data_IF_918285136875
#
_entry.id   IF_918285136875
#
_cell.length_a   1.000
_cell.length_b   1.000
_cell.length_c   1.000
_cell.angle_alpha   90.00
_cell.angle_beta   90.00
_cell.angle_gamma   90.00
#
_symmetry.space_group_name_H-M   'P 1'
#
loop_
_entity.id
_entity.type
_entity.pdbx_description
1 polymer ?
#
# COMPACT_ATOMS: atom_id res chain seq x y z
N UNK A 1 9.67 3.15 -8.50
CA UNK A 1 9.45 2.28 -9.26
C UNK A 1 10.07 0.86 -9.81
N UNK A 2 9.15 -0.21 -9.33
CA UNK A 2 9.87 -1.58 -8.89
C UNK A 2 9.31 -2.68 -9.81
N UNK A 3 9.86 -3.97 -10.15
CA UNK A 3 9.71 -5.55 -10.64
C UNK A 3 10.31 -6.18 -10.53
N UNK A 4 9.16 -7.10 -10.82
CA UNK A 4 9.89 -8.93 -10.67
C UNK A 4 9.28 -9.47 -11.75
N UNK A 5 10.23 -10.27 -12.84
CA UNK A 5 9.63 -10.98 -13.55
C UNK A 5 8.96 -12.38 -13.27
N UNK A 6 8.04 -13.15 -13.82
CA UNK A 6 7.69 -14.46 -13.89
C UNK A 6 7.77 -14.87 -15.47
N UNK A 7 8.58 -16.25 -15.58
CA UNK A 7 8.99 -16.57 -16.93
C UNK A 7 8.46 -18.29 -16.35
N UNK A 8 7.39 -18.30 -17.54
CA UNK A 8 6.94 -19.93 -17.57
C UNK A 8 7.16 -20.24 -18.89
N UNK A 9 7.52 -21.34 -18.83
CA UNK A 9 7.71 -22.60 -21.02
C UNK A 9 6.38 -23.19 -20.43
N UNK A 10 5.62 -23.31 -21.63
CA UNK A 10 4.08 -24.20 -21.87
C UNK A 10 4.34 -24.21 -23.40
N UNK A 11 5.11 -25.43 -23.87
CA UNK A 11 4.72 -26.07 -25.21
C UNK A 11 5.63 -25.27 -26.24
N UNK A 12 7.12 -24.97 -26.35
CA UNK A 12 7.56 -24.66 -27.26
C UNK A 12 7.47 -22.70 -27.20
N UNK A 13 6.45 -22.18 -27.14
CA UNK A 13 6.51 -20.87 -26.75
C UNK A 13 6.83 -19.99 -25.36
N UNK A 14 7.77 -19.33 -25.58
CA UNK A 14 8.30 -18.55 -24.12
C UNK A 14 6.93 -17.23 -23.78
N UNK A 15 6.17 -17.76 -22.85
CA UNK A 15 5.32 -16.97 -22.47
C UNK A 15 5.98 -15.70 -21.18
N UNK A 16 6.14 -14.63 -21.85
CA UNK A 16 7.01 -13.68 -21.11
C UNK A 16 6.12 -12.51 -20.30
N UNK A 17 5.75 -12.31 -19.03
CA UNK A 17 4.87 -11.26 -18.05
C UNK A 17 6.03 -9.77 -17.87
N UNK A 18 6.21 -9.35 -19.03
CA UNK A 18 6.78 -7.80 -18.70
C UNK A 18 6.40 -7.08 -17.56
N UNK A 19 7.85 -7.17 -16.08
CA UNK A 19 7.02 -6.19 -15.13
C UNK A 19 9.05 -5.38 -15.15
N UNK A 20 8.94 -4.32 -15.83
CA UNK A 20 9.46 -2.98 -15.66
C UNK A 20 11.25 -3.59 -15.91
N UNK A 21 11.86 -1.87 -17.04
CA UNK A 21 13.22 -1.46 -16.88
C UNK A 21 14.45 -2.64 -17.48
N UNK A 22 14.45 -3.24 -17.13
CA UNK A 22 15.78 -4.58 -17.31
C UNK A 22 15.52 -5.06 -19.11
N UNK A 23 14.66 -4.76 -19.51
CA UNK A 23 14.06 -5.22 -20.58
C UNK A 23 14.13 -4.58 -22.01
N UNK A 24 13.46 -3.21 -21.81
CA UNK A 24 13.55 -2.12 -23.02
C UNK A 24 14.32 -2.57 -23.98
N UNK A 25 15.70 -2.93 -23.85
CA UNK A 25 16.52 -3.66 -24.55
C UNK A 25 16.03 -4.75 -25.59
N UNK A 26 15.18 -5.86 -24.77
CA UNK A 26 14.90 -7.14 -25.20
C UNK A 26 13.49 -6.53 -26.24
N UNK A 27 12.83 -5.80 -25.74
CA UNK A 27 11.46 -4.89 -26.64
C UNK A 27 12.01 -4.28 -27.64
N UNK A 28 13.15 -3.90 -27.52
CA UNK A 28 13.15 -2.51 -28.69
C UNK A 28 14.50 -3.06 -29.51
N UNK A 29 15.29 -4.46 -29.02
CA UNK A 29 16.29 -5.00 -30.17
C UNK A 29 15.46 -6.25 -30.92
N UNK A 30 14.40 -6.58 -30.81
CA UNK A 30 13.86 -7.49 -31.68
C UNK A 30 13.69 -6.84 -33.34
N UNK A 31 13.90 -7.49 -34.59
CA UNK A 31 13.51 -7.09 -35.77
C UNK A 31 12.31 -6.86 -36.06
N UNK A 32 11.80 -7.93 -35.42
CA UNK A 32 9.77 -7.89 -35.83
C UNK A 32 9.20 -7.69 -33.75
N UNK A 33 8.60 -6.67 -34.06
CA UNK A 33 7.62 -6.09 -32.86
C UNK A 33 6.96 -7.19 -32.22
N UNK A 34 7.10 -7.78 -31.41
CA UNK A 34 6.40 -8.61 -30.08
C UNK A 34 4.65 -8.34 -30.37
N UNK A 35 3.79 -9.12 -30.16
CA UNK A 35 2.67 -8.87 -29.93
C UNK A 35 2.42 -9.16 -28.37
N UNK A 36 1.35 -8.54 -28.53
CA UNK A 36 0.84 -8.58 -26.57
C UNK A 36 -0.59 -8.40 -26.44
N UNK A 37 -0.67 -9.32 -25.57
CA UNK A 37 -2.55 -9.43 -24.88
C UNK A 37 -2.44 -8.82 -23.82
N UNK A 38 -3.53 -8.02 -23.41
CA UNK A 38 -3.48 -6.78 -22.21
C UNK A 38 -4.35 -7.82 -21.52
N UNK A 39 -4.16 -8.18 -20.20
CA UNK A 39 -5.01 -9.01 -19.42
C UNK A 39 -5.30 -7.93 -17.85
N UNK A 40 -6.48 -8.00 -18.20
CA UNK A 40 -6.46 -7.59 -16.50
C UNK A 40 -7.32 -8.31 -15.93
N UNK A 41 -7.01 -7.87 -14.18
CA UNK A 41 -7.24 -9.42 -13.38
C UNK A 41 -7.75 -8.32 -11.67
N UNK A 42 -8.98 -8.60 -11.92
CA UNK A 42 -9.90 -8.18 -11.08
C UNK A 42 -10.52 -9.23 -9.75
N UNK A 43 -11.23 -8.58 -8.51
CA UNK A 43 -11.71 -9.47 -7.75
C UNK A 43 -13.00 -9.20 -7.80
N UNK A 44 -13.82 -10.30 -8.59
CA UNK A 44 -15.25 -10.10 -8.46
C UNK A 44 -15.88 -10.48 -7.66
N UNK A 45 -16.80 -9.34 -6.43
CA UNK A 45 -17.89 -10.34 -5.76
C UNK A 45 -18.99 -10.48 -7.08
N UNK A 46 -19.38 -11.54 -6.81
CA UNK A 46 -20.31 -12.59 -7.78
C UNK A 46 -21.66 -11.54 -7.55
N UNK A 47 -21.54 -10.88 -6.71
CA UNK A 47 -23.13 -10.09 -6.76
C UNK A 47 -22.78 -8.46 -7.89
N UNK A 48 -21.45 -8.15 -7.94
CA UNK A 48 -21.73 -6.96 -8.98
C UNK A 48 -21.87 -6.48 -10.45
N UNK A 49 -21.47 -7.71 -11.03
CA UNK A 49 -21.39 -7.98 -12.38
C UNK A 49 -21.91 -8.86 -13.68
N UNK A 50 -23.09 -9.12 -13.30
CA UNK A 50 -24.11 -9.84 -14.37
C UNK A 50 -25.37 -9.30 -14.77
N UNK A 51 -25.26 -8.07 -15.06
CA UNK A 51 -25.76 -7.19 -16.01
C UNK A 51 -25.13 -7.52 -17.42
N UNK A 52 -26.01 -8.50 -18.06
CA UNK A 52 -25.32 -8.72 -19.64
C UNK A 52 -25.35 -8.16 -20.47
N UNK A 53 -24.85 -7.21 -20.42
CA UNK A 53 -23.90 -6.56 -21.68
C UNK A 53 -23.04 -7.24 -22.62
N UNK A 54 -24.33 -7.35 -23.86
CA UNK A 54 -24.69 -8.81 -25.13
C UNK A 54 -22.94 -9.31 -25.67
N UNK A 55 -22.28 -8.14 -24.86
CA UNK A 55 -20.83 -8.09 -25.91
C UNK A 55 -19.84 -8.96 -25.28
N UNK A 56 -20.01 -9.70 -24.06
CA UNK A 56 -19.14 -10.08 -22.92
C UNK A 56 -19.46 -11.72 -23.11
N UNK A 57 -18.23 -12.55 -23.29
CA UNK A 57 -18.46 -13.61 -23.89
C UNK A 57 -18.01 -14.24 -22.30
N UNK A 58 -18.57 -14.67 -21.31
CA UNK A 58 -17.68 -15.41 -20.30
C UNK A 58 -17.48 -17.10 -20.41
N UNK A 59 -16.13 -17.64 -20.51
CA UNK A 59 -15.75 -18.40 -20.35
C UNK A 59 -15.22 -19.25 -18.80
N UNK A 60 -16.17 -19.58 -18.25
CA UNK A 60 -15.85 -20.20 -17.21
C UNK A 60 -15.08 -21.28 -17.07
N UNK A 61 -13.59 -20.18 -16.39
CA UNK A 61 -12.34 -21.76 -16.01
C UNK A 61 -13.20 -23.07 -15.10
N UNK A 62 -12.03 -23.71 -14.32
CA UNK A 62 -12.22 -25.10 -13.83
C UNK A 62 -12.82 -25.00 -12.57
N UNK A 63 -13.74 -23.55 -12.46
CA UNK A 63 -14.70 -23.20 -11.38
C UNK A 63 -13.70 -22.43 -9.95
N UNK A 64 -12.86 -22.14 -10.40
CA UNK A 64 -11.52 -21.34 -9.55
C UNK A 64 -11.14 -20.21 -10.46
N UNK A 65 -11.50 -19.84 -11.55
CA UNK A 65 -11.26 -18.52 -12.45
C UNK A 65 -12.19 -18.68 -13.34
N UNK A 66 -12.60 -17.09 -13.07
CA UNK A 66 -13.49 -17.16 -14.67
C UNK A 66 -12.78 -15.73 -15.20
N UNK A 67 -12.60 -16.13 -16.85
CA UNK A 67 -12.22 -15.85 -17.72
C UNK A 67 -13.41 -14.96 -18.96
N UNK A 68 -12.69 -13.66 -19.12
CA UNK A 68 -13.73 -12.84 -19.96
C UNK A 68 -13.23 -12.43 -21.17
N UNK A 69 -13.46 -12.04 -22.39
CA UNK A 69 -12.95 -12.13 -23.04
C UNK A 69 -14.33 -10.70 -23.61
N UNK A 70 -13.26 -9.75 -23.88
CA UNK A 70 -13.77 -8.47 -24.93
C UNK A 70 -14.11 -8.85 -25.89
N UNK A 71 -15.23 -8.49 -26.52
CA UNK A 71 -15.56 -8.65 -27.89
C UNK A 71 -14.99 -8.09 -29.17
N UNK A 72 -14.65 -6.83 -28.15
CA UNK A 72 -13.89 -5.19 -29.28
C UNK A 72 -12.72 -5.19 -29.19
N UNK A 73 -12.10 -4.45 -30.10
CA UNK A 73 -10.43 -4.09 -29.55
C UNK A 73 -11.24 -2.79 -28.86
N UNK A 74 -10.72 -2.94 -27.48
CA UNK A 74 -10.94 -2.03 -26.59
C UNK A 74 -11.24 -0.26 -27.06
N UNK A 75 -11.88 0.01 -26.60
CA UNK A 75 -12.03 1.63 -27.46
C UNK A 75 -10.82 2.12 -26.56
N UNK A 76 -10.20 2.97 -27.48
CA UNK A 76 -8.82 3.72 -26.72
C UNK A 76 -9.59 4.69 -25.10
N UNK A 77 -11.09 4.87 -25.36
CA UNK A 77 -12.07 5.46 -24.53
C UNK A 77 -11.90 4.61 -23.25
N UNK A 78 -11.77 3.20 -23.16
CA UNK A 78 -12.00 2.31 -21.93
C UNK A 78 -11.59 2.84 -20.66
N UNK A 79 -12.06 3.24 -19.34
CA UNK A 79 -11.25 3.45 -18.35
C UNK A 79 -10.49 2.91 -18.21
N UNK A 80 -10.54 1.44 -18.41
CA UNK A 80 -9.60 -0.07 -17.86
C UNK A 80 -8.46 0.73 -18.69
N UNK A 81 -8.18 1.04 -19.67
CA UNK A 81 -7.15 1.23 -20.65
C UNK A 81 -6.16 2.52 -19.93
N UNK A 82 -7.17 3.14 -19.43
CA UNK A 82 -6.18 4.69 -19.07
C UNK A 82 -4.96 4.41 -18.45
N UNK A 83 -4.91 3.29 -17.50
CA UNK A 83 -3.75 3.12 -16.75
C UNK A 83 -2.60 2.57 -17.84
N UNK A 84 -2.83 1.55 -18.99
CA UNK A 84 -2.36 1.21 -20.23
C UNK A 84 -1.89 1.81 -21.21
N UNK A 85 -2.41 3.13 -21.14
CA UNK A 85 -2.14 3.97 -22.56
C UNK A 85 -0.42 4.54 -22.46
N UNK A 86 -0.47 4.86 -21.05
CA UNK A 86 1.33 4.97 -21.31
C UNK A 86 2.23 3.39 -22.42
N UNK A 87 1.67 2.44 -22.08
CA UNK A 87 2.34 1.47 -22.67
C UNK A 87 2.82 1.61 -23.92
N UNK A 88 2.10 2.34 -24.92
CA UNK A 88 2.08 2.39 -26.32
C UNK A 88 3.27 3.47 -27.02
N UNK A 89 3.57 4.35 -25.96
CA UNK A 89 4.43 5.46 -25.82
C UNK A 89 5.28 4.79 -24.73
N UNK A 90 5.96 4.04 -24.30
CA UNK A 90 7.01 3.97 -23.38
C UNK A 90 7.28 2.36 -24.44
N UNK A 91 6.64 1.83 -25.12
CA UNK A 91 6.92 0.61 -25.89
C UNK A 91 6.55 0.58 -27.15
N UNK A 92 7.08 1.70 -27.91
CA UNK A 92 6.57 1.65 -29.22
C UNK A 92 6.48 0.36 -30.59
N UNK A 93 7.47 -0.44 -30.06
CA UNK A 93 7.52 -1.66 -30.89
C UNK A 93 6.57 -2.70 -30.60
N UNK A 94 5.96 -2.00 -29.26
CA UNK A 94 4.41 -3.51 -28.81
C UNK A 94 3.24 -3.33 -29.46
N UNK A 95 3.46 -4.31 -30.27
CA UNK A 95 2.04 -4.90 -31.27
C UNK A 95 0.76 -4.67 -30.21
N UNK A 96 -0.59 -4.19 -29.72
CA UNK A 96 -1.43 -4.86 -28.90
C UNK A 96 -2.47 -4.70 -29.85
N UNK A 97 -2.85 -4.58 -30.88
CA UNK A 97 -3.57 -4.44 -31.95
C UNK A 97 -4.34 -6.02 -33.06
N UNK A 98 -3.41 -7.25 -32.68
CA UNK A 98 -3.57 -8.53 -32.81
C UNK A 98 -4.83 -9.47 -31.71
N UNK A 99 -4.51 -9.44 -30.28
CA UNK A 99 -5.36 -9.68 -29.65
C UNK A 99 -5.96 -8.97 -28.48
N UNK A 100 -7.65 -9.08 -28.36
CA UNK A 100 -8.47 -8.41 -27.87
C UNK A 100 -8.27 -8.90 -26.42
N UNK A 101 -8.32 -7.58 -25.55
CA UNK A 101 -8.30 -7.72 -24.03
C UNK A 101 -9.32 -8.74 -23.22
N UNK A 102 -8.13 -9.48 -22.09
CA UNK A 102 -8.98 -10.34 -21.24
C UNK A 102 -8.93 -10.07 -19.73
N UNK A 103 -10.41 -10.34 -19.48
CA UNK A 103 -10.16 -9.84 -18.16
C UNK A 103 -10.54 -11.29 -17.19
N UNK A 104 -9.35 -11.89 -16.24
CA UNK A 104 -9.91 -12.64 -15.69
C UNK A 104 -9.73 -12.41 -13.94
N UNK A 105 -11.54 -13.05 -13.82
CA UNK A 105 -11.83 -12.48 -12.70
C UNK A 105 -11.57 -13.59 -11.32
N UNK A 106 -10.64 -13.43 -10.40
CA UNK A 106 -10.30 -14.09 -9.25
C UNK A 106 -11.74 -14.08 -8.25
N UNK A 107 -12.18 -14.99 -8.12
CA UNK A 107 -12.97 -15.60 -6.62
C UNK A 107 -12.44 -15.15 -6.01
N UNK A 108 -13.00 -14.01 -4.69
CA UNK A 108 -12.24 -14.16 -3.57
C UNK A 108 -13.41 -14.67 -2.30
N UNK A 109 -13.74 -15.82 -2.16
CA UNK A 109 -14.73 -15.89 -0.81
C UNK A 109 -13.59 -15.96 0.79
N UNK A 110 -14.11 -14.99 1.08
CA UNK A 110 -13.32 -13.76 1.81
C UNK A 110 -12.93 -15.36 3.05
N UNK A 111 -13.32 -16.93 2.82
CA UNK A 111 -12.81 -17.81 3.68
C UNK A 111 -12.30 -19.10 2.97
N UNK A 112 -11.70 -19.23 1.46
CA UNK A 112 -11.24 -19.73 0.47
C UNK A 112 -9.50 -19.30 0.31
N UNK A 113 -8.58 -19.85 0.79
CA UNK A 113 -7.20 -19.57 0.49
C UNK A 113 -7.14 -21.66 0.01
N UNK A 114 -6.67 -21.93 -1.07
CA UNK A 114 -4.99 -21.27 -1.57
C UNK A 114 -5.90 -20.46 -2.95
N UNK A 115 -5.36 -18.86 -2.93
CA UNK A 115 -5.25 -18.57 -4.65
C UNK A 115 -4.86 -19.39 -5.50
N UNK A 116 -5.66 -19.32 -6.94
CA UNK A 116 -5.05 -19.99 -7.77
C UNK A 116 -3.31 -19.68 -8.01
N UNK A 117 -2.82 -21.21 -8.15
CA UNK A 117 -1.37 -21.21 -8.34
C UNK A 117 -1.31 -20.28 -10.11
N UNK A 118 0.13 -19.64 -10.47
CA UNK A 118 0.24 -19.23 -11.78
C UNK A 118 -0.14 -20.09 -12.58
N UNK A 119 0.19 -21.36 -12.39
CA UNK A 119 0.18 -22.10 -13.69
C UNK A 119 -1.87 -22.45 -14.40
N UNK A 120 -2.68 -22.31 -12.51
CA UNK A 120 -4.21 -22.50 -12.93
C UNK A 120 -4.39 -21.01 -13.46
N UNK A 121 -4.13 -19.81 -13.67
CA UNK A 121 -3.76 -18.44 -14.61
C UNK A 121 -3.46 -18.64 -15.84
N UNK A 122 -2.06 -19.31 -16.16
CA UNK A 122 -2.14 -19.52 -17.44
C UNK A 122 -2.66 -20.68 -18.12
N UNK A 123 -3.17 -21.53 -17.24
CA UNK A 123 -3.89 -22.42 -18.20
C UNK A 123 -5.15 -21.97 -18.61
N UNK A 124 -5.68 -21.46 -17.75
CA UNK A 124 -7.15 -20.95 -17.94
C UNK A 124 -7.16 -19.57 -18.82
N UNK A 125 -5.95 -18.91 -19.40
CA UNK A 125 -5.61 -17.86 -20.55
C UNK A 125 -5.37 -18.79 -21.83
N UNK A 126 -4.50 -19.94 -21.66
CA UNK A 126 -4.39 -20.98 -23.00
C UNK A 126 -5.13 -21.46 -23.27
N UNK A 127 -6.48 -21.68 -22.39
CA UNK A 127 -7.85 -22.13 -23.07
C UNK A 127 -8.44 -22.10 -24.25
N UNK A 128 -8.11 -23.09 -25.29
CA UNK A 128 -8.45 -23.20 -26.86
C UNK A 128 -9.60 -21.62 -26.75
N UNK A 129 -10.67 -21.43 -26.18
CA UNK A 129 -11.87 -20.82 -26.72
C UNK A 129 -11.07 -19.42 -26.35
N UNK A 130 -10.63 -19.07 -25.01
CA UNK A 130 -9.83 -17.94 -24.29
C UNK A 130 -9.13 -17.72 -25.91
N UNK A 131 -8.18 -18.33 -26.26
CA UNK A 131 -7.28 -17.65 -27.30
C UNK A 131 -8.33 -17.35 -28.99
N UNK A 132 -9.01 -18.15 -28.86
CA UNK A 132 -9.53 -18.25 -30.56
C UNK A 132 -10.82 -17.19 -30.55
N UNK A 133 -11.24 -16.81 -28.75
CA UNK A 133 -12.02 -15.18 -29.10
C UNK A 133 -11.59 -14.46 -28.84
N UNK A 134 -10.20 -14.26 -28.22
CA UNK A 134 -9.25 -13.15 -28.10
C UNK A 134 -8.70 -12.79 -29.56
N UNK A 135 -8.96 -13.09 -30.47
CA UNK A 135 -8.20 -12.81 -31.92
C UNK A 135 -9.05 -11.62 -32.51
N UNK A 136 -8.46 -10.45 -32.66
CA UNK A 136 -9.07 -9.57 -33.21
C UNK A 136 -9.16 -9.41 -35.03
N UNK A 137 -8.45 -10.51 -35.81
CA UNK A 137 -7.95 -10.25 -37.06
C UNK A 137 -8.05 -11.50 -37.55
N UNK A 138 -8.08 -12.04 -38.76
CA UNK A 138 -7.78 -13.73 -39.20
C UNK A 138 -6.35 -13.40 -39.34
N UNK A 139 -5.72 -12.98 -38.88
CA UNK A 139 -4.11 -13.29 -38.03
C UNK A 139 -4.01 -15.14 -38.63
N UNK A 140 -3.04 -15.22 -38.60
CA UNK A 140 -2.90 -17.22 -38.60
C UNK A 140 -2.83 -16.59 -36.90
N UNK A 141 -3.36 -18.17 -36.60
CA UNK A 141 -3.76 -18.50 -35.17
C UNK A 141 -1.86 -18.04 -34.50
N UNK A 142 -1.73 -17.13 -34.16
CA UNK A 142 -0.46 -17.14 -32.96
C UNK A 142 -0.78 -16.04 -31.68
N UNK A 143 -0.32 -17.19 -31.01
CA UNK A 143 -0.23 -16.96 -29.07
C UNK A 143 0.84 -15.07 -29.13
N UNK A 144 0.00 -14.56 -28.43
CA UNK A 144 0.91 -13.37 -27.91
C UNK A 144 2.04 -13.71 -27.36
N UNK A 145 2.78 -12.98 -28.13
CA UNK A 145 4.85 -13.12 -27.25
C UNK A 145 4.49 -12.70 -26.05
N UNK A 146 3.96 -11.65 -25.44
CA UNK A 146 3.30 -10.72 -24.23
C UNK A 146 2.37 -10.84 -23.78
N UNK A 147 2.35 -11.31 -22.26
CA UNK A 147 1.04 -10.95 -21.57
C UNK A 147 1.57 -9.92 -20.88
N UNK A 148 0.30 -8.89 -21.14
CA UNK A 148 1.02 -7.47 -20.27
C UNK A 148 -0.30 -7.74 -18.96
N UNK A 149 0.01 -7.77 -17.85
CA UNK A 149 -1.06 -7.70 -17.21
C UNK A 149 -1.25 -6.80 -16.39
N UNK A 150 -2.83 -6.11 -16.40
CA UNK A 150 -3.23 -5.04 -15.11
C UNK A 150 -4.00 -5.11 -13.82
N UNK A 151 -3.48 -5.67 -12.76
CA UNK A 151 -3.79 -6.12 -11.70
C UNK A 151 -3.81 -5.19 -10.38
N UNK A 152 -4.53 -5.25 -9.26
CA UNK A 152 -4.28 -4.56 -8.00
C UNK A 152 -3.64 -5.24 -7.02
N UNK A 153 -2.35 -4.35 -7.46
CA UNK A 153 -1.04 -4.97 -6.42
C UNK A 153 -1.68 -5.61 -5.00
N UNK A 154 -2.46 -5.44 -4.41
CA UNK A 154 -2.66 -5.68 -3.21
C UNK A 154 -2.76 -7.38 -2.70
N UNK A 155 -3.27 -8.09 -3.92
CA UNK A 155 -3.42 -9.06 -4.31
C UNK A 155 -2.60 -9.47 -5.53
N UNK A 156 -1.42 -10.10 -5.16
CA UNK A 156 -0.78 -11.09 -6.17
C UNK A 156 -0.97 -12.21 -6.72
N UNK A 157 -1.66 -12.41 -8.09
CA UNK A 157 -2.32 -13.51 -8.37
C UNK A 157 -1.45 -14.59 -8.43
N UNK A 158 0.01 -14.33 -8.41
CA UNK A 158 0.92 -15.55 -8.32
C UNK A 158 2.06 -15.94 -7.13
N UNK A 159 0.34 -16.40 -6.15
CA UNK A 159 1.17 -16.67 -4.89
C UNK A 159 2.24 -17.90 -4.82
N UNK A 160 2.21 -18.54 -3.87
CA UNK A 160 3.08 -19.66 -3.84
C UNK A 160 2.44 -20.71 -3.18
N UNK A 161 1.61 -21.03 -4.34
CA UNK A 161 0.82 -22.54 -4.42
C UNK A 161 2.04 -23.72 -4.71
N UNK A 162 3.35 -22.74 -5.14
CA UNK A 162 4.54 -24.25 -5.38
C UNK A 162 4.75 -24.74 -3.94
N UNK A 163 4.76 -25.81 -3.42
CA UNK A 163 4.96 -26.45 -1.97
C UNK A 163 6.43 -26.27 -1.45
N UNK A 164 7.23 -26.46 -2.28
CA UNK A 164 8.65 -25.89 -1.86
C UNK A 164 8.82 -24.10 -1.20
N UNK A 165 8.03 -23.18 -1.59
CA UNK A 165 7.87 -21.75 -0.93
C UNK A 165 7.58 -21.42 0.89
N UNK A 166 6.84 -22.08 0.84
CA UNK A 166 5.94 -23.01 2.49
C UNK A 166 7.03 -23.36 3.12
N UNK A 167 7.95 -24.40 2.71
CA UNK A 167 8.78 -25.49 3.45
C UNK A 167 10.36 -24.44 4.01
N UNK A 168 10.99 -23.17 3.34
CA UNK A 168 11.61 -22.21 3.57
C UNK A 168 11.35 -21.27 4.49
N UNK A 169 10.22 -20.98 4.94
CA UNK A 169 9.60 -20.09 5.47
C UNK A 169 9.93 -18.99 4.79
N UNK A 170 10.17 -18.56 3.52
CA UNK A 170 9.63 -17.05 2.93
C UNK A 170 8.13 -17.11 2.51
N UNK A 171 7.73 -16.79 3.51
CA UNK A 171 5.83 -16.53 3.70
C UNK A 171 5.65 -15.20 2.79
N UNK A 172 6.71 -14.46 1.96
CA UNK A 172 6.20 -13.45 1.18
C UNK A 172 6.91 -14.04 -0.06
N UNK A 173 5.76 -14.36 -0.99
CA UNK A 173 6.29 -14.68 -2.53
C UNK A 173 5.41 -13.27 -3.47
N UNK A 174 4.85 -12.28 -2.20
CA UNK A 174 4.26 -11.45 -2.91
C UNK A 174 5.54 -9.97 -3.38
N UNK A 175 5.13 -9.47 -4.18
CA UNK A 175 5.74 -8.16 -4.95
C UNK A 175 6.75 -7.41 -2.94
N UNK A 176 7.92 -7.62 -3.12
CA UNK A 176 8.56 -7.46 -2.17
C UNK A 176 8.52 -5.74 -2.25
N UNK A 177 8.67 -4.70 -1.63
CA UNK A 177 9.47 -3.44 -1.50
C UNK A 177 10.71 -2.82 -2.46
N UNK A 178 11.31 -2.05 -2.73
CA UNK A 178 12.34 -1.78 -2.71
C UNK A 178 13.67 -2.06 -1.91
N UNK A 179 15.27 -2.36 -2.17
CA UNK A 179 15.91 -2.67 -1.63
C UNK A 179 16.28 -1.14 -0.76
N UNK A 180 15.86 -0.46 -2.11
CA UNK A 180 16.12 1.52 -1.81
C UNK A 180 15.02 1.73 -0.41
N UNK A 181 13.68 1.37 -0.10
CA UNK A 181 12.59 1.13 0.93
C UNK A 181 12.98 0.90 2.16
N UNK A 182 13.69 -0.57 2.20
CA UNK A 182 14.42 -1.34 3.28
C UNK A 182 15.85 -0.80 3.62
N UNK A 183 16.30 -0.22 3.24
CA UNK A 183 17.35 0.19 3.56
C UNK A 183 17.01 1.61 4.13
N UNK A 184 16.06 2.57 3.90
CA UNK A 184 15.79 3.77 4.11
C UNK A 184 14.87 3.40 5.73
N UNK A 185 13.85 2.42 5.69
CA UNK A 185 13.64 2.07 6.20
C UNK A 185 14.28 1.43 7.84
N UNK A 186 15.27 0.51 7.34
CA UNK A 186 16.41 -0.15 8.10
C UNK A 186 17.03 1.42 8.76
N UNK A 187 17.20 2.46 8.00
CA UNK A 187 18.09 3.82 8.64
C UNK A 187 17.50 4.75 9.70
N UNK A 188 16.06 4.65 9.88
CA UNK A 188 14.80 5.06 10.18
C UNK A 188 14.69 4.16 11.57
N UNK A 189 14.93 3.04 11.93
CA UNK A 189 14.48 2.12 12.83
C UNK A 189 15.75 1.56 13.88
N UNK A 190 17.26 1.81 13.36
CA UNK A 190 17.71 1.15 13.49
C UNK A 190 18.34 1.51 15.33
N UNK A 191 18.57 3.23 15.12
CA UNK A 191 18.40 3.98 16.48
C UNK A 191 17.66 2.93 17.59
N UNK A 192 16.40 2.87 17.46
CA UNK A 192 15.96 2.07 18.51
C UNK A 192 16.04 0.73 19.24
N UNK A 193 16.86 0.34 18.36
CA UNK A 193 16.73 -1.20 18.56
C UNK A 193 15.79 -2.58 18.85
N UNK A 194 15.13 -2.10 19.80
CA UNK A 194 13.53 -3.02 20.18
C UNK A 194 12.86 -2.33 20.87
N UNK A 195 11.65 -1.25 19.64
CA UNK A 195 10.55 -0.68 19.84
C UNK A 195 9.28 -1.37 19.97
N UNK A 196 8.29 -0.34 19.69
CA UNK A 196 6.89 -0.71 20.19
C UNK A 196 6.15 0.05 18.86
N UNK A 197 5.26 -0.79 17.87
CA UNK A 197 4.87 0.26 16.77
C UNK A 197 3.69 -0.27 17.26
N UNK A 198 2.43 1.03 17.03
CA UNK A 198 1.16 1.06 17.06
C UNK A 198 0.50 1.75 15.55
N UNK A 199 -0.15 1.06 15.49
CA UNK A 199 -0.91 1.10 13.85
C UNK A 199 -1.96 1.64 14.10
N UNK A 200 -2.51 2.71 14.03
CA UNK A 200 -3.81 3.91 14.27
C UNK A 200 -4.39 4.24 13.59
N UNK A 201 -5.50 4.15 12.77
CA UNK A 201 -6.17 4.42 11.39
C UNK A 201 -7.67 4.98 12.19
N UNK A 202 -7.42 6.62 12.38
CA UNK A 202 -8.30 7.53 13.30
C UNK A 202 -9.14 7.95 11.85
N UNK A 203 -9.18 7.83 10.43
CA UNK A 203 -9.76 8.32 9.40
C UNK A 203 -11.57 7.62 9.50
N UNK A 204 -11.09 6.04 10.63
CA UNK A 204 -12.11 5.25 10.51
C UNK A 204 -13.24 5.57 11.54
N UNK A 205 -12.77 6.08 12.23
CA UNK A 205 -12.99 6.22 13.77
C UNK A 205 -14.16 7.28 13.83
N UNK A 206 -15.61 7.16 14.43
CA UNK A 206 -16.03 8.26 14.65
C UNK A 206 -15.88 9.53 15.52
N UNK A 207 -15.58 10.58 15.20
CA UNK A 207 -14.60 11.42 15.73
C UNK A 207 -14.76 11.94 17.36
N UNK A 208 -16.12 11.49 17.83
CA UNK A 208 -16.70 11.38 18.98
C UNK A 208 -16.12 10.65 20.35
N UNK A 209 -15.22 9.38 19.50
CA UNK A 209 -15.15 8.28 20.11
C UNK A 209 -13.10 8.63 20.48
N UNK A 210 -12.54 9.54 19.54
CA UNK A 210 -11.35 9.32 19.48
C UNK A 210 -10.35 9.82 20.56
N UNK A 211 -11.40 10.25 21.70
CA UNK A 211 -10.07 11.05 22.47
C UNK A 211 -10.70 9.31 23.88
N UNK A 212 -11.37 9.02 23.73
CA UNK A 212 -11.43 7.75 24.64
C UNK A 212 -10.61 6.70 24.38
N UNK A 213 -10.78 6.35 22.59
CA UNK A 213 -9.85 5.68 21.74
C UNK A 213 -8.32 6.06 22.48
N UNK A 214 -7.96 7.36 22.28
CA UNK A 214 -6.97 7.42 22.86
C UNK A 214 -6.52 7.43 24.16
N UNK A 215 -7.56 7.47 25.02
CA UNK A 215 -7.08 6.61 26.63
C UNK A 215 -6.73 5.20 26.21
N UNK A 216 -7.41 5.06 26.19
CA UNK A 216 -7.56 3.31 25.79
C UNK A 216 -6.33 2.60 25.16
N UNK A 217 -5.86 3.36 24.37
CA UNK A 217 -4.16 3.11 23.25
C UNK A 217 -3.15 3.38 24.64
N UNK A 218 -3.39 4.74 25.55
CA UNK A 218 -2.33 5.27 26.52
C UNK A 218 -2.25 3.93 27.80
N UNK A 219 -3.10 3.49 27.94
CA UNK A 219 -3.69 2.57 29.25
C UNK A 219 -2.73 1.15 28.81
N UNK A 220 -3.00 0.82 27.48
CA UNK A 220 -2.79 -0.64 26.37
C UNK A 220 -1.48 -0.26 27.09
N UNK A 221 -0.67 1.04 26.18
CA UNK A 221 0.80 1.23 26.11
C UNK A 221 1.35 0.71 27.51
N UNK A 222 0.73 1.75 28.78
CA UNK A 222 1.44 1.56 29.82
C UNK A 222 1.54 0.34 30.37
N UNK A 223 0.42 -0.40 30.42
CA UNK A 223 0.39 -2.19 30.28
C UNK A 223 1.19 -3.02 29.97
N UNK A 224 1.42 -3.01 28.45
CA UNK A 224 2.39 -3.41 27.88
C UNK A 224 3.94 -3.16 28.71
N UNK A 225 4.12 -1.85 28.24
CA UNK A 225 5.42 -1.03 29.10
C UNK A 225 6.06 -1.47 30.63
N UNK A 226 5.02 -1.71 31.19
CA UNK A 226 5.16 -2.03 32.50
C UNK A 226 5.62 -4.01 32.82
N UNK A 227 5.12 -4.54 31.80
CA UNK A 227 5.76 -5.57 31.77
C UNK A 227 6.90 -5.94 31.69
N UNK A 228 7.41 -6.63 32.35
CA UNK A 228 8.95 -7.16 32.35
C UNK A 228 9.64 -7.46 31.13
N UNK A 229 8.76 -8.53 30.55
CA UNK A 229 9.49 -9.12 29.18
C UNK A 229 8.79 -8.63 28.33
N UNK A 230 7.56 -7.84 27.81
CA UNK A 230 7.05 -7.48 27.02
C UNK A 230 8.07 -5.98 27.10
N UNK A 231 8.05 -5.17 27.89
CA UNK A 231 8.65 -3.97 28.19
C UNK A 231 9.92 -3.83 27.67
N UNK A 232 10.69 -5.14 28.05
CA UNK A 232 12.23 -4.93 28.27
C UNK A 232 12.67 -4.45 26.96
N UNK A 233 13.74 -3.28 27.47
CA UNK A 233 14.63 -2.46 26.36
C UNK A 233 13.87 -1.76 25.58
N UNK A 234 12.29 -1.49 25.45
CA UNK A 234 11.78 -0.76 24.47
C UNK A 234 11.55 0.68 25.58
N UNK A 235 12.50 1.44 24.26
CA UNK A 235 12.26 3.24 25.21
C UNK A 235 11.81 3.71 23.57
N UNK A 236 11.30 3.42 22.51
CA UNK A 236 10.85 4.27 21.97
C UNK A 236 9.14 3.86 21.18
N UNK A 237 7.91 4.42 21.29
CA UNK A 237 6.90 3.81 20.65
C UNK A 237 6.78 4.66 19.39
N UNK A 238 6.70 3.65 18.35
CA UNK A 238 6.16 4.05 17.00
C UNK A 238 5.19 4.21 16.19
N UNK A 239 4.24 5.92 16.35
CA UNK A 239 3.17 5.84 16.15
C UNK A 239 3.23 5.80 14.40
N UNK A 240 2.37 4.97 13.55
CA UNK A 240 1.37 4.80 12.45
C UNK A 240 0.53 5.35 12.18
N UNK A 241 0.56 6.33 12.09
CA UNK A 241 -1.28 6.73 11.54
C UNK A 241 -1.29 8.05 10.65
N UNK A 242 -2.70 7.46 10.06
CA UNK A 242 -3.20 8.83 8.88
C UNK A 242 -3.56 9.99 9.22
N UNK A 243 -3.42 10.72 10.51
CA UNK A 243 -3.36 11.78 11.42
C UNK A 243 -2.07 12.35 10.63
N UNK A 244 -2.25 13.92 10.07
CA UNK A 244 -1.42 14.82 8.83
C UNK A 244 -0.49 15.18 9.71
N UNK A 245 -0.44 15.63 10.90
CA UNK A 245 0.57 16.63 11.51
C UNK A 245 2.09 15.74 12.47
N UNK A 246 2.91 16.13 12.51
CA UNK A 246 3.79 15.52 13.39
C UNK A 246 3.66 15.43 14.60
N UNK A 247 3.96 13.64 15.49
CA UNK A 247 3.31 13.21 16.84
C UNK A 247 4.05 13.44 17.59
N UNK A 248 5.55 13.58 17.93
CA UNK A 248 6.59 13.90 18.60
C UNK A 248 6.33 15.12 19.26
N UNK A 249 6.28 14.94 20.97
CA UNK A 249 6.17 15.61 21.78
C UNK A 249 7.16 17.15 21.68
N UNK A 250 7.90 17.62 20.84
CA UNK A 250 8.42 18.59 20.65
C UNK A 250 8.07 19.48 19.72
N UNK A 251 6.97 18.80 18.71
CA UNK A 251 6.12 19.59 18.00
C UNK A 251 5.09 19.96 18.51
N UNK A 252 5.28 21.49 18.89
CA UNK A 252 3.97 22.32 19.48
C UNK A 252 3.70 22.95 18.60
N UNK A 253 2.19 21.85 18.33
CA UNK A 253 1.07 22.88 16.73
C UNK A 253 0.54 24.07 18.26
N UNK A 254 1.22 25.44 17.67
CA UNK A 254 0.64 26.29 18.13
C UNK A 254 -0.78 26.48 17.97
N UNK A 255 -2.29 25.91 18.62
CA UNK A 255 -2.93 25.93 17.71
C UNK A 255 -3.80 27.54 17.76
N UNK A 256 -3.04 28.42 17.81
CA UNK A 256 -3.05 29.79 18.09
C UNK A 256 -3.05 30.37 16.98
N UNK A 257 -1.63 29.77 16.03
CA UNK A 257 -1.56 30.76 14.96
C UNK A 257 -2.59 29.87 13.43
N UNK A 258 -3.15 29.01 13.31
CA UNK A 258 -4.23 28.44 13.12
C UNK A 258 -5.86 28.89 12.97
N UNK A 259 -5.86 29.43 14.47
CA UNK A 259 -6.83 30.44 14.67
C UNK A 259 -7.32 31.68 13.89
N UNK A 260 -6.13 31.96 13.41
CA UNK A 260 -6.25 33.82 13.08
C UNK A 260 -6.17 33.86 11.92
N UNK A 261 -6.17 32.88 10.66
CA UNK A 261 -6.58 33.32 9.25
C UNK A 261 -8.36 33.38 8.82
N UNK A 262 -9.05 34.33 9.63
CA UNK A 262 -10.03 34.99 8.85
C UNK A 262 -10.36 36.18 9.87
N UNK A 263 -10.24 37.04 9.22
CA UNK A 263 -10.57 38.59 9.70
C UNK A 263 -11.27 39.02 8.97
N UNK A 264 -12.76 38.88 8.79
CA UNK A 264 -13.52 39.56 7.85
C UNK A 264 -13.46 40.56 7.82
N UNK A 265 -12.67 41.49 8.12
CA UNK A 265 -13.27 42.86 7.31
C UNK A 265 -13.16 43.03 5.99
N UNK A 266 -14.65 42.84 5.31
CA UNK A 266 -15.08 43.26 4.60
C UNK A 266 -17.10 43.37 4.79
N UNK A 267 -17.03 44.53 4.96
CA UNK A 267 -18.52 45.21 5.05
C UNK A 267 -19.14 44.97 3.64
N UNK A 268 -20.10 43.82 4.06
CA UNK A 268 -21.35 43.52 3.35
C UNK A 268 -22.40 42.96 4.02
N UNK A 269 -23.69 43.47 4.34
CA UNK A 269 -24.45 43.26 4.96
C UNK A 269 -25.65 41.73 3.86
N UNK A 270 -25.58 40.92 4.54
CA UNK A 270 -26.47 39.59 4.36
C UNK A 270 -26.62 39.03 5.15
N UNK A 271 -28.41 38.77 5.27
CA UNK A 271 -29.34 37.51 6.86
C UNK A 271 -28.68 36.18 5.87
N UNK A 272 -29.47 35.61 7.28
CA UNK A 272 -29.74 33.75 7.03
C UNK A 272 -28.62 32.82 7.08
N UNK A 273 -29.43 32.09 8.72
CA UNK A 273 -28.46 31.00 9.47
C UNK A 273 -28.25 29.84 8.77
N UNK A 274 -27.07 29.77 8.40
CA UNK A 274 -26.24 28.50 8.17
C UNK A 274 -25.17 28.02 9.53
N UNK A 275 -25.58 27.46 10.67
CA UNK A 275 -24.27 26.98 11.11
C UNK A 275 -23.00 26.12 10.23
N UNK A 276 -22.39 27.20 9.68
CA UNK A 276 -20.92 26.32 9.11
C UNK A 276 -19.92 26.10 10.02
N UNK A 277 -19.88 24.58 10.53
CA UNK A 277 -18.72 24.55 11.38
C UNK A 277 -17.45 24.53 10.96
N UNK A 278 -16.15 25.26 11.51
CA UNK A 278 -15.34 25.65 11.26
C UNK A 278 -14.09 24.35 11.24
N UNK A 279 -14.29 24.53 9.69
CA UNK A 279 -13.44 22.91 9.03
C UNK A 279 -12.36 23.77 8.90
N UNK A 280 -11.05 23.34 9.42
CA UNK A 280 -10.02 23.33 9.65
C UNK A 280 -9.30 23.23 8.16
N UNK A 281 -8.88 24.08 7.12
CA UNK A 281 -8.31 23.64 6.30
C UNK A 281 -7.07 23.37 6.20
N UNK A 282 -6.74 21.94 6.36
CA UNK A 282 -5.35 21.08 6.08
C UNK A 282 -4.42 21.79 4.82
N UNK A 283 -3.25 22.65 5.11
CA UNK A 283 -2.24 22.97 4.33
C UNK A 283 -2.05 21.26 3.63
N UNK A 284 -2.48 21.47 1.92
CA UNK A 284 -2.19 20.40 1.08
C UNK A 284 -0.59 20.00 1.10
N UNK A 285 0.66 20.47 1.18
CA UNK A 285 1.68 20.35 1.37
C UNK A 285 2.16 19.42 3.07
N UNK A 286 1.23 19.63 4.12
CA UNK A 286 1.55 18.18 5.22
C UNK A 286 0.54 17.20 5.19
N UNK A 287 0.10 17.12 4.06
CA UNK A 287 -1.17 15.51 3.89
C UNK A 287 -0.05 14.63 4.15
N UNK A 288 -0.13 13.80 4.80
CA UNK A 288 0.36 12.47 5.31
C UNK A 288 -0.11 11.53 4.73
N UNK A 289 -1.62 11.71 4.39
CA UNK A 289 -2.33 10.33 3.91
C UNK A 289 -3.44 11.11 3.33
N UNK A 290 -3.77 10.65 1.84
CA UNK A 290 -4.79 11.23 0.82
C UNK A 290 -6.57 10.64 1.58
N UNK A 291 -6.36 9.27 2.68
CA UNK A 291 -7.36 9.13 3.81
C UNK A 291 -8.20 10.30 3.84
N UNK A 292 -7.49 10.95 4.44
CA UNK A 292 -7.66 11.71 5.65
C UNK A 292 -8.64 13.04 5.05
N UNK A 293 -10.22 13.30 5.01
CA UNK A 293 -10.72 13.87 4.34
C UNK A 293 -11.11 15.21 4.78
N UNK A 294 -10.85 15.28 6.41
CA UNK A 294 -11.41 16.77 7.49
C UNK A 294 -10.69 16.13 8.67
N UNK A 295 -9.70 17.09 9.54
CA UNK A 295 -9.44 16.78 10.92
C UNK A 295 -10.57 17.65 11.80
N UNK A 296 -10.75 16.78 12.30
CA UNK A 296 -11.82 17.73 13.28
C UNK A 296 -11.91 17.83 14.85
N UNK A 297 -11.99 18.76 15.77
CA UNK A 297 -11.04 18.94 17.30
C UNK A 297 -11.04 17.74 17.95
N UNK A 298 -11.83 16.38 18.11
CA UNK A 298 -11.47 15.28 18.41
C UNK A 298 -10.47 14.49 17.88
N UNK A 299 -10.12 14.59 16.77
CA UNK A 299 -8.43 13.85 16.67
C UNK A 299 -7.44 14.77 17.24
N UNK A 300 -7.55 16.09 17.28
CA UNK A 300 -6.17 16.62 17.90
C UNK A 300 -6.30 16.35 19.22
N UNK A 301 -7.56 16.31 20.11
CA UNK A 301 -7.53 16.34 21.00
C UNK A 301 -7.41 14.71 21.10
N UNK A 302 -7.34 14.00 20.43
CA UNK A 302 -6.78 12.54 20.93
C UNK A 302 -5.66 12.18 20.60
N UNK A 303 -4.59 13.31 19.59
CA UNK A 303 -3.05 13.18 19.42
C UNK A 303 -2.94 13.66 20.89
N UNK A 304 -3.37 14.92 21.47
CA UNK A 304 -3.02 15.57 22.58
C UNK A 304 -2.63 14.66 23.56
N UNK A 305 -4.18 13.79 24.15
CA UNK A 305 -4.02 13.03 24.95
C UNK A 305 -2.63 12.29 25.03
N UNK A 306 -2.26 11.33 23.69
CA UNK A 306 -1.40 10.84 23.42
C UNK A 306 -0.21 11.46 23.62
N UNK A 307 0.12 12.27 22.66
CA UNK A 307 1.56 13.43 23.38
C UNK A 307 1.05 13.94 25.06
N UNK A 308 0.38 14.07 24.82
CA UNK A 308 0.31 14.09 27.28
C UNK A 308 1.11 13.14 28.03
N UNK A 309 0.88 11.66 27.35
CA UNK A 309 1.27 10.73 28.30
C UNK A 309 2.51 10.35 28.14
N UNK A 310 3.59 11.15 27.19
CA UNK A 310 4.56 10.80 27.08
C UNK A 310 5.55 12.34 27.76
N UNK A 311 4.77 13.27 28.16
CA UNK A 311 5.77 14.89 28.47
C UNK A 311 6.26 14.11 30.19
N UNK A 312 6.51 14.94 31.03
CA UNK A 312 6.49 14.85 31.87
C UNK A 312 5.89 15.01 32.78
N UNK A 313 6.09 13.64 33.72
CA UNK A 313 4.59 13.51 34.56
C UNK A 313 3.30 12.85 33.96
N UNK A 314 3.74 12.69 32.58
CA UNK A 314 2.83 11.33 31.68
C UNK A 314 2.75 9.81 32.30
N UNK A 315 1.70 9.29 31.66
CA UNK A 315 1.90 7.78 32.19
C UNK A 315 3.21 6.78 31.70
N UNK A 316 2.95 7.55 30.53
CA UNK A 316 4.42 7.32 29.47
C UNK A 316 6.04 8.17 29.52
N UNK A 317 5.94 9.02 30.75
CA UNK A 317 7.28 9.75 30.96
C UNK A 317 8.27 8.78 30.60
N UNK A 318 9.16 9.58 30.20
CA UNK A 318 10.92 8.63 30.19
C UNK A 318 10.74 7.93 28.52
N UNK A 319 9.70 7.86 28.34
CA UNK A 319 9.70 6.75 27.06
C UNK A 319 9.59 8.24 25.95
N UNK A 320 10.24 8.02 24.51
CA UNK A 320 9.95 8.34 22.94
C UNK A 320 8.59 8.17 22.33
N UNK A 321 8.31 9.16 21.67
CA UNK A 321 7.35 9.18 20.44
C UNK A 321 7.87 9.50 19.48
N UNK A 322 7.65 8.84 18.43
CA UNK A 322 8.59 9.12 17.46
C UNK A 322 7.57 8.46 15.99
N UNK A 323 7.53 8.85 14.83
CA UNK A 323 6.92 8.52 13.65
C UNK A 323 8.21 8.51 12.32
N UNK A 324 7.19 8.16 11.38
CA UNK A 324 8.29 8.44 10.14
C UNK A 324 8.48 9.77 9.52
N UNK A 325 7.44 10.52 9.90
CA UNK A 325 8.26 12.17 9.44
C UNK A 325 9.35 12.60 10.38
N UNK A 326 8.84 12.41 12.12
CA UNK A 326 10.20 13.14 12.56
C UNK A 326 11.68 12.34 12.27
N UNK A 327 11.46 10.66 11.90
CA UNK A 327 12.64 10.23 11.79
C UNK A 327 13.44 10.60 10.34
N UNK A 328 12.23 10.91 9.28
CA UNK A 328 13.04 11.20 7.92
C UNK A 328 13.69 12.82 8.42
N UNK A 329 12.80 13.65 9.24
CA UNK A 329 13.49 14.80 9.43
C UNK A 329 14.70 14.58 10.09
N UNK A 330 14.85 13.53 11.24
CA UNK A 330 16.42 13.49 12.05
C UNK A 330 17.26 13.10 10.53
N UNK A 331 16.95 11.95 9.83
CA UNK A 331 17.86 11.95 9.22
C UNK A 331 18.16 12.57 7.85
N UNK A 332 17.41 13.60 7.56
CA UNK A 332 17.57 14.43 6.76
C UNK A 332 18.54 15.23 7.32
N UNK A 333 18.68 15.88 8.59
CA UNK A 333 19.78 16.59 9.23
C UNK A 333 21.19 15.92 9.66
N UNK A 334 20.53 14.43 9.51
CA UNK A 334 22.23 13.72 9.80
C UNK A 334 23.31 13.73 8.76
N UNK A 335 22.27 13.91 7.53
CA UNK A 335 23.26 13.89 6.35
C UNK A 335 23.86 15.65 5.78
N UNK A 336 22.84 16.88 6.55
CA UNK A 336 23.51 17.82 6.36
C UNK A 336 24.42 18.22 7.56
N UNK A 337 24.60 18.00 8.62
CA UNK A 337 25.39 17.90 8.86
C UNK A 337 26.73 17.34 9.10
N UNK A 338 26.97 15.84 8.48
CA UNK A 338 27.60 15.13 8.35
C UNK A 338 29.19 15.50 7.82
N UNK A 339 29.09 16.49 7.07
CA UNK A 339 30.47 17.40 6.16
C UNK A 339 31.08 16.09 5.22
N UNK A 340 31.27 15.52 4.63
CA UNK A 340 31.48 14.62 4.23
C UNK A 340 30.80 14.18 3.18
N UNK A 341 31.11 15.27 2.38
CA UNK A 341 31.04 15.01 0.41
C UNK A 341 30.84 13.92 -0.05
N UNK A 342 30.69 12.52 0.76
CA UNK A 342 30.00 11.43 -0.16
C UNK A 342 28.77 11.29 -0.27
N UNK A 343 28.00 12.15 -1.46
CA UNK A 343 26.33 11.92 -1.86
C UNK A 343 26.80 10.37 -2.31
N UNK A 344 26.41 9.56 -1.60
CA UNK A 344 26.36 8.00 -2.16
C UNK A 344 25.16 7.87 -3.14
N UNK A 345 24.30 9.01 -3.34
CA UNK A 345 22.95 8.69 -4.07
C UNK A 345 22.99 10.46 -4.92
N UNK A 346 23.91 10.22 -5.98
CA UNK A 346 24.01 11.63 -6.56
C UNK A 346 23.13 11.95 -7.72
N UNK A 347 21.79 10.58 -7.09
CA UNK A 347 20.05 10.72 -7.54
C UNK A 347 18.85 11.19 -6.24
N UNK A 348 19.88 12.73 -5.89
CA UNK A 348 19.10 13.26 -4.56
C UNK A 348 17.71 13.96 -4.79
N UNK A 349 17.34 14.34 -5.72
CA UNK A 349 16.62 15.15 -6.37
C UNK A 349 15.22 14.16 -6.44
N UNK A 350 15.56 13.24 -7.18
CA UNK A 350 14.29 12.00 -7.20
C UNK A 350 13.52 11.66 -6.16
N UNK A 351 14.70 11.44 -5.16
CA UNK A 351 14.56 10.96 -3.65
C UNK A 351 13.41 11.35 -2.94
N UNK A 352 13.70 12.86 -2.79
CA UNK A 352 13.23 13.93 -2.26
C UNK A 352 11.38 14.09 -2.73
N UNK A 353 11.28 14.08 -3.74
CA UNK A 353 10.00 14.31 -4.39
C UNK A 353 9.44 12.46 -4.29
N UNK A 354 9.87 11.55 -3.68
CA UNK A 354 9.66 9.96 -3.58
C UNK A 354 9.04 10.08 -1.83
N UNK A 355 9.78 10.84 -1.38
CA UNK A 355 9.68 11.06 0.49
C UNK A 355 8.02 11.77 0.69
N UNK A 356 7.79 12.90 -0.48
CA UNK A 356 6.73 13.33 -0.59
C UNK A 356 5.40 13.35 -0.56
N UNK A 357 5.45 11.40 -1.48
CA UNK A 357 4.24 10.82 -1.37
C UNK A 357 3.81 9.92 -0.23
N UNK A 358 2.84 10.24 -0.05
CA UNK A 358 2.10 9.87 1.40
C UNK A 358 1.97 8.50 1.62
N UNK A 359 1.92 7.07 0.28
CA UNK A 359 1.88 6.03 0.14
C UNK A 359 3.45 5.38 0.11
N UNK A 360 4.11 6.09 0.09
CA UNK A 360 5.62 6.00 0.34
C UNK A 360 6.00 6.19 1.81
N UNK A 361 5.37 7.23 2.56
CA UNK A 361 5.11 6.95 4.18
C UNK A 361 4.49 6.14 4.61
N UNK A 362 3.20 5.68 4.08
CA UNK A 362 2.94 4.48 4.76
C UNK A 362 4.02 3.33 4.37
N UNK A 363 4.00 3.29 3.30
CA UNK A 363 4.87 1.65 3.37
C UNK A 363 5.85 1.88 3.79
N UNK A 364 6.50 3.50 4.50
CA UNK A 364 8.10 3.11 5.42
C UNK A 364 7.48 2.88 7.10
N UNK A 365 6.06 3.58 7.52
CA UNK A 365 5.49 2.95 8.96
C UNK A 365 5.22 1.51 8.71
N UNK A 366 4.40 0.57 7.62
CA UNK A 366 4.47 -0.45 7.94
C UNK A 366 5.59 -1.53 7.80
N UNK A 367 6.82 -1.16 7.24
CA UNK A 367 7.61 -1.59 7.45
C UNK A 367 8.88 -1.77 9.01
N UNK A 368 8.20 -0.22 9.01
CA UNK A 368 8.66 0.15 10.36
C UNK A 368 8.01 -0.90 11.29
N UNK A 369 6.63 -0.76 11.48
CA UNK A 369 5.66 -1.72 12.41
C UNK A 369 6.29 -3.69 12.39
N UNK A 370 6.28 -3.87 10.68
CA UNK A 370 6.99 -5.18 10.71
C UNK A 370 8.13 -5.67 11.62
N UNK A 371 8.88 -4.78 11.50
CA UNK A 371 10.15 -4.73 12.13
C UNK A 371 10.19 -4.94 14.00
N UNK A 372 8.85 -4.15 14.55
CA UNK A 372 9.13 -3.65 15.62
C UNK A 372 8.94 -5.27 16.58
N UNK A 373 9.41 -4.97 17.50
CA UNK A 373 9.50 -5.82 19.00
C UNK A 373 8.24 -6.09 19.28
N UNK A 374 7.25 -5.64 19.60
CA UNK A 374 5.88 -5.34 20.23
C UNK A 374 4.95 -4.52 19.09
N UNK A 375 3.65 -5.06 18.68
CA UNK A 375 2.56 -4.34 17.61
C UNK A 375 1.26 -4.13 18.25
N UNK A 376 0.90 -3.11 18.02
CA UNK A 376 -0.13 -2.54 18.78
C UNK A 376 -1.26 -1.97 17.63
N UNK A 377 -2.40 -2.38 17.38
CA UNK A 377 -3.61 -1.67 16.73
C UNK A 377 -4.65 -1.26 17.05
N UNK A 378 -5.88 -0.54 16.17
CA UNK A 378 -6.98 -0.23 17.16
C UNK A 378 -8.04 -1.57 16.32
N UNK A 379 -8.58 -1.44 17.84
CA UNK A 379 -10.32 -2.57 17.85
C UNK A 379 -11.24 -2.12 17.33
N UNK A 380 -12.12 -3.57 16.81
CA UNK A 380 -13.19 -2.52 15.96
C UNK A 380 -14.16 -1.35 16.21
N UNK A 381 -13.44 -1.37 17.42
CA UNK A 381 -14.88 0.60 18.07
C UNK A 381 -13.00 1.87 17.79
N UNK A 382 -12.03 1.63 17.86
CA UNK A 382 -10.70 2.26 18.00
C UNK A 382 -10.14 2.36 16.93
N UNK A 383 -10.74 1.53 15.60
CA UNK A 383 -9.83 1.30 14.09
C UNK A 383 -10.40 0.43 13.33
N UNK A 384 -10.61 0.12 12.28
CA UNK A 384 -10.48 -0.83 11.74
C UNK A 384 -9.57 -1.46 10.89
N UNK A 385 -9.58 -2.71 11.16
CA UNK A 385 -8.28 -3.86 10.73
C UNK A 385 -8.36 -3.75 9.04
N UNK A 386 -7.68 -3.12 8.64
CA UNK A 386 -7.27 -2.87 7.80
C UNK A 386 -6.29 -3.77 7.21
N UNK A 387 -5.96 -3.81 5.30
CA UNK A 387 -5.15 -4.76 4.86
C UNK A 387 -4.17 -4.36 4.90
N UNK A 388 -3.70 -3.56 5.24
CA UNK A 388 -2.31 -2.70 6.28
C UNK A 388 -2.01 -3.65 7.64
N UNK A 389 -3.19 -3.43 8.29
CA UNK A 389 -2.62 -4.01 9.55
C UNK A 389 -2.92 -5.29 9.73
N UNK A 390 -3.42 -6.09 8.76
CA UNK A 390 -4.01 -7.65 8.31
C UNK A 390 -2.47 -8.30 7.69
N UNK A 391 -1.58 -7.19 6.79
CA UNK A 391 -0.08 -7.74 6.40
C UNK A 391 0.85 -7.46 7.44
N UNK A 392 0.95 -6.66 8.41
CA UNK A 392 1.84 -6.11 9.50
C UNK A 392 1.36 -7.62 10.49
N UNK A 393 0.29 -8.45 10.68
CA UNK A 393 -0.40 -8.81 11.82
C UNK A 393 0.24 -10.57 11.22
N UNK A 394 -0.20 -10.66 10.13
CA UNK A 394 0.51 -11.64 9.03
C UNK A 394 1.50 -12.35 8.86
N UNK A 395 2.62 -11.21 8.07
CA UNK A 395 4.29 -10.86 8.28
C UNK A 395 4.49 -11.23 9.50
N UNK A 396 4.49 -10.68 11.06
CA UNK A 396 4.35 -10.99 12.28
C UNK A 396 4.61 -12.55 12.75
N UNK A 397 3.38 -13.05 12.54
CA UNK A 397 2.47 -14.87 12.65
C UNK A 397 4.04 -15.50 12.08
N UNK A 398 4.13 -15.17 11.12
CA UNK A 398 5.35 -16.10 10.11
C UNK A 398 6.71 -16.10 10.05
N UNK A 399 6.80 -14.88 10.76
CA UNK A 399 8.30 -14.74 10.99
C UNK A 399 9.23 -15.50 11.70
N UNK A 400 9.05 -16.43 11.63
CA UNK A 400 10.08 -17.66 12.62
C UNK A 400 11.62 -17.30 12.64
N UNK A 401 11.63 -17.16 13.69
CA UNK A 401 13.01 -17.35 14.08
C UNK A 401 13.37 -15.84 14.57
N UNK A 402 13.14 -14.82 14.29
CA UNK A 402 13.49 -13.43 14.79
C UNK A 402 13.58 -13.33 16.84
N UNK A 403 14.10 -12.78 17.28
CA UNK A 403 14.37 -12.48 18.30
C UNK A 403 12.97 -11.32 18.78
N UNK A 404 12.21 -11.01 17.98
CA UNK A 404 11.17 -10.06 18.18
C UNK A 404 9.85 -11.03 18.98
N UNK A 405 9.60 -10.15 20.28
CA UNK A 405 8.31 -10.81 20.92
C UNK A 405 7.53 -10.89 20.00
N UNK A 406 7.55 -10.50 18.68
CA UNK A 406 6.46 -11.42 17.69
C UNK A 406 5.26 -11.23 18.45
N UNK A 407 4.55 -10.39 19.33
CA UNK A 407 3.00 -9.68 19.92
C UNK A 407 2.79 -8.78 19.38
N UNK A 408 1.35 -9.61 18.94
CA UNK A 408 0.34 -8.53 18.63
C UNK A 408 -0.91 -8.25 18.88
N UNK A 409 -1.41 -6.97 19.73
CA UNK A 409 -1.89 -6.61 20.98
C UNK A 409 -2.86 -5.46 19.96
N UNK A 410 -4.24 -5.68 20.76
CA UNK A 410 -5.69 -4.38 20.54
C UNK A 410 -6.33 -3.40 21.44
N UNK A 411 -6.05 -2.66 21.10
CA UNK A 411 -6.97 -1.28 21.80
C UNK A 411 -8.14 -0.80 21.42
N UNK A 412 -9.04 -0.70 22.64
CA UNK A 412 -10.72 -0.33 22.66
C UNK A 412 -11.81 -1.63 22.61
#
# INVERSE_FOLDING_TARGET
>A
MWARAASGRVDGGSLMCIMTWGRLTWLELRPVGPTAQVVFVDEATREDSWDTEEDKTLISGNGLLDVQVDRDALDLDDQRLRKTRCLASKFSKLKQDHHAAVTVHIPFPEHQKPLPDGELFINSLMNPEVLEKSLLKNTLFTDPDVLVLSWDIRHFPFGPGTLEAVTVGQVNTGLDYSEKIHALSKRLVDPYQSYLAVHWRMETVPPAMLPDCAEALVDTLNTLLADPILGQDIKTVWLASDFPWPISSSSSITLDESMRLNDPQQDVFQDDSTEQNPLMQIDVSARRSNTFRAVSPDHIRAIEVVKGAFRPGGALHGLTLTGVSEELDRVRKESESGGGGGSMLEDDDEQDVLLEDPGVLGILDKIAAMRAAVFVSGAKRCGRVSTFTRQITDYRANAKGSTQRNVVEVFG
#
